data_IF_266302999954
#
_entry.id   IF_266302999954
#
_cell.length_a   1.000
_cell.length_b   1.000
_cell.length_c   1.000
_cell.angle_alpha   90.00
_cell.angle_beta   90.00
_cell.angle_gamma   90.00
#
_symmetry.space_group_name_H-M   'P 1'
#
loop_
_entity.id
_entity.type
_entity.pdbx_description
1 polymer ?
#
# COMPACT_ATOMS: atom_id res chain seq x y z
N UNK A 1 31.07 4.96 14.28
CA UNK A 1 31.13 3.77 13.51
C UNK A 1 30.46 3.88 12.46
N UNK A 2 31.12 3.19 10.90
CA UNK A 2 30.77 3.45 9.78
C UNK A 2 29.87 1.80 9.81
N UNK A 3 28.25 1.90 9.45
CA UNK A 3 27.72 0.78 9.37
C UNK A 3 27.56 0.28 8.17
N UNK A 4 28.71 0.56 7.49
CA UNK A 4 29.01 -0.37 6.16
C UNK A 4 29.83 -1.25 6.59
N UNK A 5 29.69 -2.83 5.88
CA UNK A 5 30.21 -4.02 5.60
C UNK A 5 31.02 -4.60 5.00
N UNK A 6 32.37 -4.70 4.86
CA UNK A 6 32.61 -5.52 3.58
C UNK A 6 32.36 -6.88 3.60
N UNK A 7 31.83 -6.79 2.61
CA UNK A 7 31.19 -7.90 1.83
C UNK A 7 32.46 -8.89 0.60
N UNK A 8 33.03 -8.43 0.18
CA UNK A 8 34.23 -8.92 -0.22
C UNK A 8 35.13 -7.89 -0.65
N UNK A 9 36.70 -8.30 -1.10
CA UNK A 9 37.63 -6.82 -1.48
C UNK A 9 36.86 -6.01 -2.50
N UNK A 10 36.74 -4.62 -2.25
CA UNK A 10 36.21 -3.53 -2.72
C UNK A 10 34.91 -3.53 -2.82
N UNK A 11 34.27 -4.13 -2.38
CA UNK A 11 32.72 -4.31 -2.33
C UNK A 11 31.84 -4.15 -0.49
N UNK A 12 31.39 -3.19 -0.43
CA UNK A 12 30.40 -2.70 1.03
C UNK A 12 28.94 -2.83 1.02
N UNK A 13 28.32 -2.76 1.93
CA UNK A 13 27.12 -3.37 2.01
C UNK A 13 26.79 -2.54 3.33
N UNK A 14 25.27 -1.63 3.23
CA UNK A 14 25.18 -1.01 4.66
C UNK A 14 24.26 -2.12 5.18
N UNK A 15 24.58 -1.95 6.74
CA UNK A 15 23.88 -3.06 7.40
C UNK A 15 22.36 -2.18 7.49
N UNK A 16 21.36 -2.86 7.31
CA UNK A 16 20.23 -2.59 7.22
C UNK A 16 19.36 -3.72 8.59
N UNK A 17 18.17 -3.59 8.94
CA UNK A 17 17.07 -4.23 9.74
C UNK A 17 16.14 -4.29 9.14
N UNK A 18 15.10 -5.20 9.56
CA UNK A 18 13.95 -5.53 9.54
C UNK A 18 13.36 -5.75 10.83
N UNK A 19 12.17 -5.32 11.18
CA UNK A 19 11.34 -5.35 12.17
C UNK A 19 11.70 -6.73 13.29
N UNK A 20 11.81 -7.77 12.68
CA UNK A 20 12.30 -8.42 13.51
C UNK A 20 13.37 -8.78 14.51
N UNK A 21 14.18 -7.90 14.08
CA UNK A 21 15.73 -7.58 14.08
C UNK A 21 15.47 -6.44 15.58
N UNK A 22 14.65 -5.51 15.62
CA UNK A 22 14.23 -4.73 17.01
C UNK A 22 13.17 -5.05 17.78
N UNK A 23 12.96 -3.98 18.88
CA UNK A 23 12.08 -3.97 19.68
C UNK A 23 11.71 -2.80 20.16
N UNK A 24 10.68 -2.26 21.10
CA UNK A 24 10.41 -1.39 21.55
C UNK A 24 10.93 -1.74 23.20
N UNK A 25 11.58 -0.34 23.79
CA UNK A 25 11.63 -0.18 25.06
C UNK A 25 11.37 0.36 26.25
N UNK A 26 10.50 -0.30 27.35
CA UNK A 26 10.35 0.60 28.07
C UNK A 26 11.43 1.82 28.84
N UNK A 27 10.71 2.28 29.32
CA UNK A 27 11.70 3.49 30.04
C UNK A 27 11.22 3.93 31.46
N UNK A 28 10.29 4.81 31.60
CA UNK A 28 10.32 5.90 32.21
C UNK A 28 9.07 5.66 32.71
N UNK A 29 7.85 5.48 32.64
CA UNK A 29 6.42 5.72 33.00
C UNK A 29 5.41 4.78 32.35
N UNK A 30 4.59 3.85 32.99
CA UNK A 30 3.68 3.20 31.90
C UNK A 30 1.98 4.84 32.05
N UNK A 31 1.57 4.12 31.28
CA UNK A 31 0.43 4.71 31.16
C UNK A 31 -0.78 3.70 30.79
N UNK A 32 -2.00 3.99 31.03
CA UNK A 32 -3.42 3.50 30.99
C UNK A 32 -3.48 3.45 29.31
N UNK A 33 -3.84 2.21 28.99
CA UNK A 33 -4.15 1.98 27.68
C UNK A 33 -5.24 3.45 27.23
N UNK A 34 -6.02 3.51 27.87
CA UNK A 34 -7.30 4.57 27.26
C UNK A 34 -6.87 5.49 27.25
N UNK A 35 -6.19 6.01 27.65
CA UNK A 35 -5.29 7.55 27.80
C UNK A 35 -4.34 7.50 26.20
N UNK A 36 -4.22 6.34 25.61
CA UNK A 36 -3.61 6.72 23.92
C UNK A 36 -4.46 7.57 22.56
N UNK A 37 -3.99 8.22 22.17
CA UNK A 37 -4.78 8.41 21.36
C UNK A 37 -4.49 7.63 20.09
N UNK A 38 -4.98 6.75 19.36
CA UNK A 38 -4.44 6.13 18.01
C UNK A 38 -4.94 7.64 17.06
N UNK A 39 -5.90 8.38 16.58
CA UNK A 39 -6.23 9.25 16.03
C UNK A 39 -5.49 9.60 14.90
N UNK A 40 -5.31 9.55 14.01
CA UNK A 40 -4.49 9.79 12.77
C UNK A 40 -5.52 10.89 11.82
N UNK A 41 -4.51 12.05 11.17
CA UNK A 41 -4.91 12.75 10.26
C UNK A 41 -3.97 12.98 9.30
N UNK A 42 -4.46 13.13 8.02
CA UNK A 42 -4.24 13.42 6.97
C UNK A 42 -4.78 14.09 6.37
N UNK A 43 -4.37 15.49 5.62
CA UNK A 43 -5.08 16.46 5.04
C UNK A 43 -6.22 17.05 5.85
N UNK A 44 -7.31 16.80 4.86
CA UNK A 44 -9.04 17.26 6.48
C UNK A 44 -9.33 16.02 6.78
N UNK A 45 -8.63 14.63 6.61
CA UNK A 45 -9.52 13.42 6.99
C UNK A 45 -8.50 13.40 8.05
N UNK A 46 -10.10 12.76 8.46
CA UNK A 46 -9.82 12.37 10.09
C UNK A 46 -10.38 10.44 10.25
N UNK A 47 -9.29 10.00 11.24
CA UNK A 47 -9.25 8.47 10.77
C UNK A 47 -9.04 8.05 13.27
N UNK A 48 -9.81 7.36 13.54
CA UNK A 48 -9.83 7.19 14.77
C UNK A 48 -8.48 6.32 14.90
N UNK A 49 -8.20 5.14 14.23
CA UNK A 49 -7.06 4.37 14.37
C UNK A 49 -6.00 4.71 13.01
N UNK A 50 -4.63 4.36 12.94
CA UNK A 50 -3.65 4.71 11.81
C UNK A 50 -3.69 3.63 10.83
N UNK A 51 -5.06 3.04 10.73
CA UNK A 51 -4.68 1.73 9.45
C UNK A 51 -5.23 1.98 8.35
N UNK A 52 -4.74 1.60 7.82
CA UNK A 52 -5.36 1.41 6.26
C UNK A 52 -5.46 -0.07 5.63
N UNK A 53 -6.32 -0.12 4.69
CA UNK A 53 -6.46 -1.61 4.14
C UNK A 53 -5.47 -1.87 3.15
N UNK A 54 -4.83 -2.35 2.49
CA UNK A 54 -4.14 -2.77 1.26
C UNK A 54 -5.07 -2.88 0.01
N UNK A 55 -4.76 -2.15 -0.92
CA UNK A 55 -5.58 -2.51 -2.25
C UNK A 55 -5.52 -3.75 -2.79
N UNK A 56 -6.03 -4.67 -2.44
CA UNK A 56 -6.23 -5.94 -3.05
C UNK A 56 -7.22 -6.56 -2.96
N UNK A 57 -8.10 -7.67 -3.99
CA UNK A 57 -9.11 -8.00 -3.89
C UNK A 57 -9.38 -9.03 -2.76
N UNK A 58 -8.09 -9.63 -2.54
CA UNK A 58 -8.31 -10.97 -1.18
C UNK A 58 -8.73 -10.07 0.02
N UNK A 59 -8.34 -8.82 0.28
CA UNK A 59 -8.75 -8.10 1.46
C UNK A 59 -9.59 -6.86 1.31
N UNK A 60 -9.89 -6.49 0.38
CA UNK A 60 -10.58 -5.40 0.16
C UNK A 60 -11.80 -5.77 -1.09
N UNK A 61 -12.95 -5.36 -0.42
CA UNK A 61 -14.28 -5.11 -1.13
C UNK A 61 -14.94 -4.05 -0.73
N UNK A 62 -16.06 -3.55 -1.42
CA UNK A 62 -16.65 -2.40 -0.69
C UNK A 62 -17.66 -2.15 0.43
N UNK A 63 -17.99 -4.01 0.48
CA UNK A 63 -18.51 -3.89 1.74
C UNK A 63 -17.50 -4.26 2.64
N UNK A 64 -16.58 -4.65 2.60
CA UNK A 64 -15.20 -4.51 3.97
C UNK A 64 -14.43 -3.36 4.24
N UNK A 65 -14.20 -2.33 3.00
CA UNK A 65 -13.78 -1.06 2.90
C UNK A 65 -14.88 -0.11 3.81
N UNK A 66 -15.91 -0.25 3.29
CA UNK A 66 -17.27 0.43 4.08
C UNK A 66 -16.94 -0.08 5.86
N UNK A 67 -17.34 -1.33 6.27
CA UNK A 67 -16.66 -1.70 7.43
C UNK A 67 -15.31 -1.67 8.38
N UNK A 68 -14.11 -1.26 7.43
CA UNK A 68 -12.98 -0.85 8.06
C UNK A 68 -13.30 0.69 8.17
N UNK A 69 -13.61 1.87 7.24
CA UNK A 69 -14.08 3.16 7.63
C UNK A 69 -15.26 3.17 9.13
N UNK A 70 -16.38 2.23 9.04
CA UNK A 70 -16.74 2.10 10.16
C UNK A 70 -16.12 2.00 11.49
N UNK A 71 -14.94 1.20 11.35
CA UNK A 71 -13.92 1.19 12.69
C UNK A 71 -12.86 1.84 12.87
N UNK A 72 -12.97 3.03 12.20
CA UNK A 72 -12.30 4.40 12.07
C UNK A 72 -10.67 4.20 11.49
N UNK A 73 -10.65 2.84 10.93
CA UNK A 73 -9.55 3.12 9.37
C UNK A 73 -10.19 3.57 7.92
N UNK A 74 -8.68 3.48 7.34
CA UNK A 74 -9.05 3.46 6.17
C UNK A 74 -8.97 2.64 4.85
N UNK A 75 -10.24 2.19 4.63
CA UNK A 75 -10.58 0.80 3.31
C UNK A 75 -10.00 1.76 2.02
N UNK A 76 -8.79 1.28 1.12
CA UNK A 76 -8.98 1.74 0.21
C UNK A 76 -9.38 0.59 -0.78
N UNK A 77 -10.21 0.77 -1.96
CA UNK A 77 -10.03 -0.17 -2.69
C UNK A 77 -9.19 -0.26 -3.91
N UNK A 78 -9.07 -1.66 -4.77
CA UNK A 78 -8.25 -2.12 -5.96
C UNK A 78 -8.88 -1.26 -7.04
N UNK A 79 -8.68 -0.26 -8.24
CA UNK A 79 -9.53 -0.47 -8.59
C UNK A 79 -8.96 -0.83 -10.14
N UNK A 80 -8.05 -1.60 -9.88
CA UNK A 80 -7.57 -2.44 -11.26
C UNK A 80 -7.78 -3.73 -10.75
N UNK A 81 -8.55 -4.15 -9.55
CA UNK A 81 -9.25 -5.18 -9.24
C UNK A 81 -10.51 -5.78 -10.02
N UNK A 82 -10.51 -7.23 -9.62
CA UNK A 82 -11.70 -7.86 -9.88
C UNK A 82 -13.30 -6.89 -9.82
N UNK A 83 -13.22 -6.46 -8.75
CA UNK A 83 -14.69 -5.31 -8.50
C UNK A 83 -14.52 -4.46 -9.51
N UNK A 84 -14.16 -3.86 -10.88
CA UNK A 84 -13.79 -3.13 -11.43
C UNK A 84 -13.89 -3.73 -12.97
N UNK A 85 -13.71 -4.83 -12.76
CA UNK A 85 -13.70 -6.05 -14.31
C UNK A 85 -15.21 -6.88 -14.36
N UNK A 86 -15.42 -7.36 -13.16
CA UNK A 86 -16.59 -7.56 -12.99
C UNK A 86 -18.11 -7.39 -12.39
N UNK A 87 -19.47 -7.26 -12.80
CA UNK A 87 -20.47 -7.26 -12.27
C UNK A 87 -20.82 -7.70 -11.00
N UNK A 88 -20.34 -9.06 -10.87
CA UNK A 88 -20.08 -10.04 -9.44
C UNK A 88 -18.81 -10.53 -9.12
N UNK A 89 -17.95 -9.72 -8.96
CA UNK A 89 -16.67 -10.75 -8.62
C UNK A 89 -16.90 -11.89 -7.67
N UNK A 90 -17.59 -11.89 -7.28
CA UNK A 90 -17.81 -12.70 -5.49
C UNK A 90 -17.32 -14.23 -6.26
N UNK A 91 -18.16 -14.60 -7.23
CA UNK A 91 -18.05 -16.10 -7.80
C UNK A 91 -16.58 -16.24 -8.72
N UNK A 92 -16.27 -15.19 -8.71
CA UNK A 92 -14.79 -15.25 -9.36
C UNK A 92 -13.65 -15.37 -8.28
N UNK A 93 -13.56 -14.33 -6.99
CA UNK A 93 -13.22 -14.57 -5.88
C UNK A 93 -13.00 -16.16 -5.33
N UNK A 94 -14.17 -17.00 -5.38
CA UNK A 94 -14.53 -18.04 -4.79
C UNK A 94 -13.66 -18.75 -5.64
N UNK A 95 -13.64 -18.80 -6.77
CA UNK A 95 -12.87 -19.57 -7.70
C UNK A 95 -11.19 -19.87 -7.12
N UNK A 96 -10.87 -18.58 -7.29
CA UNK A 96 -9.63 -18.51 -7.26
C UNK A 96 -9.29 -18.66 -5.60
N UNK A 97 -10.48 -18.71 -4.69
CA UNK A 97 -9.71 -19.18 -3.37
C UNK A 97 -9.78 -20.89 -3.64
N UNK A 98 -10.21 -21.79 -3.89
CA UNK A 98 -10.40 -22.68 -4.06
C UNK A 98 -9.33 -23.77 -5.10
N UNK A 99 -8.71 -22.79 -5.90
CA UNK A 99 -7.88 -23.82 -7.28
C UNK A 99 -6.90 -24.52 -6.36
N UNK A 100 -6.28 -25.02 -7.37
CA UNK A 100 -5.24 -26.11 -6.64
C UNK A 100 -3.89 -25.15 -7.29
N UNK A 101 -3.08 -25.01 -6.37
CA UNK A 101 -1.53 -23.82 -6.42
C UNK A 101 -0.86 -24.66 -7.62
N UNK A 102 -0.73 -25.28 -8.09
CA UNK A 102 -0.30 -25.49 -9.66
C UNK A 102 -1.08 -25.14 -10.88
N UNK A 103 -2.05 -24.55 -10.49
CA UNK A 103 -3.02 -24.07 -11.91
C UNK A 103 -3.50 -22.72 -11.60
N UNK A 104 -3.04 -22.02 -10.04
CA UNK A 104 -3.86 -20.37 -9.56
C UNK A 104 -3.32 -19.72 -10.23
N UNK A 105 -2.32 -19.53 -10.66
CA UNK A 105 -1.10 -18.16 -11.25
C UNK A 105 -1.78 -17.74 -12.56
N UNK A 106 -1.67 -19.22 -13.33
CA UNK A 106 -2.56 -19.52 -15.01
C UNK A 106 -3.76 -18.44 -14.81
N UNK A 107 -4.41 -19.13 -14.12
CA UNK A 107 -6.13 -18.90 -14.15
C UNK A 107 -6.11 -17.35 -13.54
N UNK A 108 -5.77 -17.24 -12.07
CA UNK A 108 -5.55 -15.53 -12.45
C UNK A 108 -5.55 -14.75 -13.65
N UNK A 109 -4.11 -15.02 -14.53
CA UNK A 109 -3.95 -14.18 -15.04
C UNK A 109 -4.50 -14.28 -16.42
N UNK A 110 -5.66 -15.16 -16.84
CA UNK A 110 -6.92 -15.24 -17.74
C UNK A 110 -7.60 -14.60 -16.62
N UNK A 111 -8.39 -14.22 -15.87
CA UNK A 111 -9.56 -13.81 -15.00
C UNK A 111 -9.38 -12.11 -14.88
N UNK A 112 -7.59 -11.73 -14.96
CA UNK A 112 -7.02 -10.46 -14.88
C UNK A 112 -7.07 -10.16 -15.99
N UNK A 113 -7.34 -10.26 -17.31
CA UNK A 113 -7.36 -9.95 -18.57
C UNK A 113 -8.50 -9.07 -19.22
N UNK A 114 -9.63 -9.34 -17.89
CA UNK A 114 -11.48 -8.84 -18.26
C UNK A 114 -11.01 -6.92 -18.17
N UNK A 115 -10.92 -6.58 -18.96
CA UNK A 115 -10.74 -4.60 -18.88
C UNK A 115 -11.04 -4.71 -17.60
N UNK A 116 -10.39 -3.07 -17.37
CA UNK A 116 -10.76 -2.45 -16.66
C UNK A 116 -12.26 -1.84 -17.05
N UNK A 117 -13.29 -1.56 -15.99
CA UNK A 117 -14.92 -1.01 -17.01
C UNK A 117 -15.06 0.59 -16.01
N UNK A 118 -15.47 1.19 -16.30
CA UNK A 118 -14.74 2.73 -16.07
C UNK A 118 -16.56 2.87 -15.11
N UNK A 119 -17.45 2.64 -15.62
CA UNK A 119 -19.01 2.70 -15.02
C UNK A 119 -18.53 2.04 -13.77
N UNK A 120 -17.86 0.52 -13.43
CA UNK A 120 -17.89 -0.48 -12.40
C UNK A 120 -16.71 0.35 -11.46
N UNK A 121 -16.06 1.20 -11.88
CA UNK A 121 -15.07 2.05 -10.74
C UNK A 121 -16.08 3.08 -10.46
N UNK A 122 -16.90 3.71 -10.71
CA UNK A 122 -17.88 4.52 -10.71
C UNK A 122 -19.15 4.34 -9.21
N UNK A 123 -19.35 3.04 -9.55
CA UNK A 123 -20.31 2.42 -9.13
C UNK A 123 -19.99 2.22 -7.80
N UNK A 124 -18.73 0.89 -7.62
CA UNK A 124 -18.30 1.00 -6.57
C UNK A 124 -17.42 2.08 -4.92
N UNK A 125 -17.14 3.11 -5.78
CA UNK A 125 -16.89 3.90 -5.31
C UNK A 125 -18.08 4.96 -4.75
N UNK A 126 -19.22 5.04 -5.66
CA UNK A 126 -20.64 5.64 -4.96
C UNK A 126 -20.88 4.71 -4.05
N UNK A 127 -20.92 3.34 -4.02
CA UNK A 127 -21.23 2.13 -2.93
C UNK A 127 -20.87 2.61 -1.72
N UNK A 128 -19.27 2.96 -1.81
CA UNK A 128 -18.55 3.41 -0.83
C UNK A 128 -19.01 4.62 0.14
N UNK A 129 -19.06 5.95 -0.41
CA UNK A 129 -19.85 7.48 -0.60
C UNK A 129 -20.86 7.04 0.14
N UNK A 130 -22.14 6.39 -0.39
CA UNK A 130 -23.32 5.90 0.23
C UNK A 130 -23.17 5.80 1.65
N UNK A 131 -22.60 5.21 2.08
CA UNK A 131 -22.34 4.47 3.17
C UNK A 131 -21.76 5.82 4.55
N UNK A 132 -21.26 6.63 4.02
CA UNK A 132 -20.93 7.89 4.66
C UNK A 132 -19.61 7.70 4.97
N UNK A 133 -18.83 7.00 4.74
CA UNK A 133 -17.32 7.04 4.65
C UNK A 133 -16.37 7.49 4.19
N UNK A 134 -14.94 7.57 4.18
CA UNK A 134 -14.20 8.51 3.55
C UNK A 134 -13.66 7.39 2.43
N UNK A 135 -13.79 7.95 1.28
CA UNK A 135 -13.48 7.16 -0.07
C UNK A 135 -12.51 7.54 -0.95
N UNK A 136 -11.80 5.84 -0.68
CA UNK A 136 -10.27 5.80 -1.08
C UNK A 136 -10.56 4.75 -2.43
N UNK A 137 -9.29 4.71 -3.19
CA UNK A 137 -9.24 3.58 -4.12
C UNK A 137 -7.76 3.85 -4.63
N UNK A 138 -6.96 2.79 -5.18
CA UNK A 138 -5.76 2.71 -5.69
C UNK A 138 -5.77 2.36 -7.52
N UNK A 139 -4.76 2.78 -8.02
CA UNK A 139 -4.33 2.89 -9.41
C UNK A 139 -2.64 2.59 -9.30
N UNK A 140 -2.33 1.97 -10.02
CA UNK A 140 -0.66 2.19 -10.39
C UNK A 140 -0.21 2.92 -11.18
N UNK A 141 0.69 3.38 -11.54
CA UNK A 141 1.22 4.67 -12.40
C UNK A 141 0.76 4.33 -13.39
N UNK A 142 0.93 3.37 -14.35
CA UNK A 142 0.31 2.81 -15.34
C UNK A 142 -0.92 3.46 -15.73
N UNK A 143 -2.16 2.61 -15.04
CA UNK A 143 -3.35 3.01 -14.93
C UNK A 143 -3.86 4.09 -14.74
N UNK A 144 -3.07 5.02 -13.82
CA UNK A 144 -3.27 6.11 -13.09
C UNK A 144 -3.75 7.34 -14.54
N UNK A 145 -2.82 6.98 -15.56
CA UNK A 145 -3.01 8.16 -17.08
C UNK A 145 -4.34 7.64 -17.72
N UNK A 146 -4.86 6.63 -17.45
CA UNK A 146 -5.48 5.91 -18.67
C UNK A 146 -6.86 6.16 -17.61
N UNK A 147 -6.98 5.85 -16.48
CA UNK A 147 -8.07 5.90 -15.41
C UNK A 147 -8.68 6.91 -14.52
N UNK A 148 -7.68 8.14 -13.98
CA UNK A 148 -7.69 8.92 -13.17
C UNK A 148 -8.83 9.69 -13.19
N UNK A 149 -9.40 10.19 -14.17
CA UNK A 149 -10.73 11.05 -14.92
C UNK A 149 -11.70 10.74 -14.24
N UNK A 150 -12.12 9.24 -14.63
CA UNK A 150 -12.95 8.41 -14.23
C UNK A 150 -12.97 8.28 -12.65
N UNK A 151 -12.05 8.13 -11.93
CA UNK A 151 -11.94 8.35 -10.54
C UNK A 151 -12.17 9.39 -9.95
N UNK A 152 -11.35 10.51 -9.98
CA UNK A 152 -11.56 12.03 -10.21
C UNK A 152 -13.56 12.47 -9.97
N UNK A 153 -13.96 12.32 -10.85
CA UNK A 153 -15.63 12.51 -11.49
C UNK A 153 -16.24 11.19 -10.83
N UNK A 154 -15.83 9.64 -10.45
CA UNK A 154 -16.61 9.20 -8.94
C UNK A 154 -16.79 9.93 -7.86
N UNK A 155 -15.81 11.00 -7.58
CA UNK A 155 -15.61 11.51 -6.33
C UNK A 155 -15.07 10.84 -5.28
N UNK A 156 -13.70 10.40 -5.48
CA UNK A 156 -12.71 9.92 -4.59
C UNK A 156 -12.12 11.20 -3.38
N UNK A 157 -12.29 10.80 -2.49
CA UNK A 157 -12.08 11.56 -0.99
C UNK A 157 -10.27 11.29 -1.46
N UNK A 158 -9.43 10.20 -0.72
CA UNK A 158 -8.05 10.01 -1.07
C UNK A 158 -7.96 9.49 -2.70
N UNK A 159 -7.16 9.47 -2.98
CA UNK A 159 -6.59 8.87 -3.81
C UNK A 159 -5.00 8.41 -4.22
N UNK A 160 -4.56 6.74 -4.37
CA UNK A 160 -3.47 6.24 -4.16
C UNK A 160 -3.07 5.73 -5.35
N UNK A 161 -1.77 6.06 -5.27
CA UNK A 161 -0.89 5.90 -6.51
C UNK A 161 -0.11 4.60 -5.91
N UNK A 162 -0.57 3.01 -6.39
CA UNK A 162 0.58 1.73 -5.47
C UNK A 162 1.00 1.28 -6.51
N UNK A 163 2.72 1.06 -6.60
CA UNK A 163 2.96 -0.09 -7.22
C UNK A 163 4.19 -0.57 -6.51
N UNK A 164 4.72 -1.73 -6.59
CA UNK A 164 5.88 -2.34 -5.84
C UNK A 164 6.91 -1.62 -5.73
N UNK A 165 7.15 -0.85 -6.89
CA UNK A 165 8.75 0.40 -6.55
C UNK A 165 8.36 1.24 -7.71
N UNK A 166 7.59 2.66 -6.89
CA UNK A 166 7.47 4.01 -7.97
C UNK A 166 8.57 4.84 -7.23
N UNK A 167 8.91 5.37 -8.59
CA UNK A 167 9.91 6.48 -8.19
C UNK A 167 9.18 7.80 -9.02
N UNK A 168 9.33 9.04 -8.33
CA UNK A 168 8.47 10.36 -8.60
C UNK A 168 9.21 10.74 -10.33
N UNK A 169 9.99 9.99 -11.39
CA UNK A 169 10.58 9.96 -12.23
C UNK A 169 10.85 8.79 -12.95
N UNK A 170 10.12 8.47 -14.06
CA UNK A 170 10.12 7.06 -14.78
C UNK A 170 10.79 7.43 -16.13
N UNK A 171 11.50 6.48 -16.81
CA UNK A 171 11.91 6.71 -18.29
C UNK A 171 11.59 5.33 -18.77
N UNK A 172 10.90 5.70 -19.92
CA UNK A 172 10.06 4.50 -21.25
C UNK A 172 10.87 5.13 -22.29
N UNK A 173 10.98 4.01 -23.24
CA UNK A 173 11.27 4.47 -24.61
C UNK A 173 9.87 3.76 -25.64
N UNK A 174 8.78 3.13 -24.46
CA UNK A 174 7.77 2.93 -25.54
C UNK A 174 6.62 3.50 -25.38
N UNK A 175 6.46 4.44 -24.08
CA UNK A 175 5.61 5.61 -23.20
C UNK A 175 5.78 6.64 -23.13
N UNK A 176 5.07 7.60 -23.05
CA UNK A 176 5.06 8.70 -22.28
C UNK A 176 5.17 8.26 -20.85
N UNK A 177 5.99 8.48 -19.96
CA UNK A 177 5.49 8.38 -18.64
C UNK A 177 4.87 9.27 -17.67
N UNK A 178 4.24 8.75 -16.70
CA UNK A 178 3.58 9.72 -16.09
C UNK A 178 4.61 10.59 -14.83
N UNK A 179 4.78 11.98 -14.97
CA UNK A 179 5.08 12.80 -14.75
C UNK A 179 4.50 12.89 -13.18
N UNK A 180 4.70 12.53 -12.24
CA UNK A 180 4.13 12.82 -10.74
C UNK A 180 4.01 13.65 -10.38
N UNK A 181 4.83 14.81 -10.36
CA UNK A 181 5.25 15.88 -9.65
C UNK A 181 3.55 17.09 -10.76
N UNK A 182 3.69 16.82 -11.98
CA UNK A 182 2.86 17.53 -12.43
C UNK A 182 1.29 16.94 -12.23
N UNK A 183 0.81 15.63 -12.21
CA UNK A 183 -0.26 14.90 -12.14
C UNK A 183 -0.34 15.36 -10.54
N UNK A 184 -0.12 15.09 -9.53
CA UNK A 184 -0.27 15.38 -8.39
C UNK A 184 -0.65 16.57 -8.06
N UNK A 185 0.03 17.76 -8.31
CA UNK A 185 -0.06 19.08 -8.42
C UNK A 185 -1.41 19.66 -8.65
N UNK A 186 -1.97 19.07 -9.98
CA UNK A 186 -3.12 19.14 -10.84
C UNK A 186 -4.12 18.70 -9.90
N UNK A 187 -4.03 18.26 -9.46
CA UNK A 187 -5.19 16.89 -8.19
C UNK A 187 -5.70 18.05 -7.42
N UNK A 188 -7.05 17.96 -7.22
CA UNK A 188 -7.55 18.39 -5.77
C UNK A 188 -7.81 17.64 -4.82
N UNK A 189 -7.66 16.46 -5.22
CA UNK A 189 -7.84 15.73 -4.00
C UNK A 189 -6.02 15.45 -3.46
N UNK A 190 -6.10 14.82 -2.28
CA UNK A 190 -4.77 14.11 -1.34
C UNK A 190 -4.08 13.04 -2.07
N UNK A 191 -3.38 12.50 -2.72
CA UNK A 191 -2.63 11.57 -2.94
C UNK A 191 -1.71 11.04 -2.17
N UNK A 192 -2.18 9.49 -1.91
CA UNK A 192 -1.09 8.98 -1.23
C UNK A 192 0.12 8.09 -2.49
N UNK A 193 1.20 7.98 -1.78
CA UNK A 193 2.47 7.41 -3.51
C UNK A 193 2.93 6.81 -3.06
N UNK A 194 3.66 5.43 -3.53
CA UNK A 194 4.56 4.59 -3.30
C UNK A 194 4.43 3.16 -3.89
N UNK A 195 5.27 2.54 -4.09
CA UNK A 195 6.54 2.06 -2.90
C UNK A 195 7.59 2.91 -2.82
N UNK A 196 8.38 3.12 -1.64
CA UNK A 196 9.64 3.25 -1.56
C UNK A 196 10.34 3.00 -0.72
N UNK A 197 11.31 2.69 -0.25
CA UNK A 197 12.53 1.93 0.29
C UNK A 197 13.74 2.90 0.99
N UNK A 198 14.22 3.88 0.28
CA UNK A 198 15.30 4.66 0.26
C UNK A 198 14.40 6.33 0.61
N UNK A 199 15.84 6.64 1.60
CA UNK A 199 15.74 8.13 1.43
C UNK A 199 15.45 8.88 0.24
N UNK A 200 16.51 8.73 -0.82
CA UNK A 200 16.34 9.83 -1.73
C UNK A 200 14.37 9.43 -2.66
N UNK A 201 14.50 8.50 -3.03
CA UNK A 201 13.30 8.24 -3.46
C UNK A 201 11.71 8.34 -2.77
N UNK A 202 11.77 8.58 -2.11
CA UNK A 202 10.99 8.93 -0.69
C UNK A 202 10.70 10.92 -0.77
N UNK A 203 12.38 11.34 -0.64
CA UNK A 203 12.04 12.91 -1.01
C UNK A 203 11.61 13.40 -2.18
N UNK A 204 12.07 12.71 -3.13
CA UNK A 204 11.67 12.57 -4.55
C UNK A 204 10.30 12.84 -5.03
N UNK A 205 9.05 11.87 -4.07
CA UNK A 205 7.86 11.45 -4.20
C UNK A 205 7.12 12.65 -3.04
N UNK A 206 7.88 12.92 -2.05
CA UNK A 206 7.14 13.92 -1.40
C UNK A 206 7.46 15.55 -1.95
N UNK A 207 8.27 16.02 -2.64
CA UNK A 207 8.38 16.89 -3.73
C UNK A 207 7.69 16.94 -4.81
N UNK A 208 6.74 15.79 -5.54
CA UNK A 208 5.80 15.71 -6.20
C UNK A 208 4.19 16.67 -5.44
N UNK A 209 4.36 16.96 -4.18
CA UNK A 209 3.22 17.04 -3.38
C UNK A 209 2.16 15.96 -3.14
N UNK A 210 2.34 15.21 -3.25
CA UNK A 210 2.12 14.09 -2.35
C UNK A 210 1.73 14.03 -1.13
N UNK A 211 0.63 13.58 -0.16
CA UNK A 211 0.06 14.03 0.76
C UNK A 211 1.01 12.83 2.06
N UNK A 212 1.08 11.31 1.36
CA UNK A 212 1.65 10.43 1.98
C UNK A 212 2.46 9.39 0.68
N UNK A 213 3.49 8.83 1.59
CA UNK A 213 4.42 7.91 1.11
C UNK A 213 4.39 6.80 1.40
N UNK A 214 3.70 5.73 0.66
CA UNK A 214 3.86 4.47 1.09
C UNK A 214 5.42 3.57 0.83
N UNK A 215 6.02 3.09 2.39
CA UNK A 215 7.13 2.70 2.58
C UNK A 215 7.31 1.17 2.30
N UNK A 216 8.11 0.75 1.70
CA UNK A 216 8.07 -0.86 1.41
C UNK A 216 8.01 -1.18 -0.07
N UNK A 217 7.50 -2.11 -0.54
CA UNK A 217 7.30 -3.16 -1.64
C UNK A 217 5.98 -3.81 -1.78
N UNK A 218 4.88 -3.34 -0.66
CA UNK A 218 3.70 -4.14 -0.42
C UNK A 218 3.71 -5.66 -0.15
N UNK A 219 2.75 -6.20 -0.49
CA UNK A 219 2.33 -7.50 -1.02
C UNK A 219 2.47 -8.60 0.38
N UNK A 220 3.20 -8.20 0.95
CA UNK A 220 3.92 -8.88 2.34
C UNK A 220 3.79 -10.55 2.21
N UNK A 221 3.24 -10.98 2.76
CA UNK A 221 3.66 -12.94 2.58
C UNK A 221 3.26 -13.53 1.46
N UNK A 222 2.91 -12.80 0.37
CA UNK A 222 2.12 -12.76 -0.85
C UNK A 222 3.07 -12.98 -1.96
N UNK A 223 4.25 -11.98 -1.71
CA UNK A 223 5.36 -11.40 -2.33
C UNK A 223 6.34 -12.09 -2.66
N UNK A 224 7.19 -12.13 -4.01
CA UNK A 224 7.89 -13.13 -4.48
C UNK A 224 9.40 -12.28 -4.62
N UNK A 225 9.24 -10.95 -4.60
CA UNK A 225 9.82 -9.88 -5.45
C UNK A 225 11.47 -10.03 -4.51
N UNK A 226 12.10 -10.73 -3.64
CA UNK A 226 13.20 -10.95 -2.53
C UNK A 226 13.58 -12.03 -3.42
N UNK A 227 13.20 -13.38 -3.41
CA UNK A 227 13.74 -14.33 -4.23
C UNK A 227 13.72 -14.68 -5.72
N UNK A 228 12.99 -13.60 -6.15
CA UNK A 228 12.83 -13.54 -7.90
C UNK A 228 13.73 -12.43 -8.29
N UNK A 229 14.01 -11.44 -8.05
CA UNK A 229 14.91 -10.39 -8.22
C UNK A 229 16.11 -9.92 -6.99
N UNK A 230 16.20 -10.39 -5.97
CA UNK A 230 17.01 -10.30 -5.15
C UNK A 230 16.49 -8.70 -4.33
N UNK A 231 15.75 -8.19 -5.04
CA UNK A 231 15.06 -6.80 -4.29
C UNK A 231 14.29 -6.89 -2.88
N UNK A 232 14.95 -6.61 -1.63
CA UNK A 232 14.22 -6.48 -0.34
C UNK A 232 14.52 -5.29 0.19
N UNK A 233 13.11 -4.84 0.83
CA UNK A 233 13.19 -3.45 1.96
C UNK A 233 13.67 -4.26 3.48
N UNK A 234 14.32 -4.05 4.22
CA UNK A 234 14.17 -4.04 5.40
C UNK A 234 13.91 -3.08 6.23
N UNK A 235 12.38 -3.34 6.75
CA UNK A 235 11.34 -2.12 7.03
C UNK A 235 11.58 -1.15 7.73
N UNK A 236 12.13 -1.89 8.61
CA UNK A 236 12.94 -0.61 10.28
C UNK A 236 13.68 0.26 9.96
N UNK A 237 14.78 -0.03 8.53
CA UNK A 237 15.47 0.66 8.27
C UNK A 237 14.62 1.32 6.95
N UNK A 238 13.93 0.70 6.25
CA UNK A 238 13.72 1.89 5.15
C UNK A 238 12.44 2.82 5.72
N UNK A 239 11.55 2.72 6.78
CA UNK A 239 10.61 3.58 7.38
C UNK A 239 11.63 4.76 8.28
N UNK A 240 12.73 4.17 8.78
CA UNK A 240 13.39 5.43 9.31
C UNK A 240 13.80 6.38 8.49
N UNK A 241 14.81 5.83 7.17
CA UNK A 241 15.03 6.56 6.09
C UNK A 241 14.11 7.62 5.77
N UNK A 242 13.40 6.98 5.41
CA UNK A 242 12.19 7.57 5.17
C UNK A 242 11.60 8.83 5.91
N UNK A 243 11.27 8.32 7.16
CA UNK A 243 10.54 9.35 8.38
C UNK A 243 12.25 10.48 8.56
N UNK A 244 12.94 10.21 7.99
CA UNK A 244 14.58 11.15 8.24
C UNK A 244 14.28 12.12 6.77
N UNK A 245 14.22 11.96 5.67
CA UNK A 245 13.59 12.05 4.38
C UNK A 245 12.24 13.48 4.73
N UNK A 246 11.34 12.88 5.41
CA UNK A 246 10.19 13.90 5.67
C UNK A 246 10.62 14.84 6.43
N UNK A 247 11.12 14.32 7.80
CA UNK A 247 11.77 16.05 8.22
C UNK A 247 12.60 16.52 7.40
N UNK A 248 13.31 16.32 6.66
CA UNK A 248 14.37 17.30 6.08
C UNK A 248 13.25 17.88 4.97
N UNK A 249 12.02 16.97 4.53
CA UNK A 249 11.49 17.57 3.60
C UNK A 249 10.58 18.93 4.22
N UNK A 250 10.25 18.81 5.27
CA UNK A 250 9.69 19.47 6.54
C UNK A 250 10.10 20.77 6.21
N UNK A 251 11.06 20.93 6.65
CA UNK A 251 12.33 22.07 6.95
C UNK A 251 12.37 23.03 5.66
N UNK A 252 12.85 21.97 4.45
CA UNK A 252 12.76 22.52 2.80
C UNK A 252 11.61 23.10 2.33
N UNK A 253 10.46 22.59 3.09
CA UNK A 253 9.34 23.54 2.35
C UNK A 253 8.27 24.18 3.17
N UNK A 254 8.94 24.33 4.40
CA UNK A 254 8.63 25.77 5.26
C UNK A 254 7.41 25.42 6.48
N UNK A 255 7.18 23.84 6.36
CA UNK A 255 6.17 22.85 7.40
C UNK A 255 5.24 22.53 6.74
N UNK A 256 5.54 21.61 5.44
CA UNK A 256 4.62 20.26 4.61
C UNK A 256 5.35 18.97 5.34
N UNK A 257 3.70 18.45 6.24
CA UNK A 257 3.73 17.79 6.36
C UNK A 257 3.71 16.22 5.91
N UNK A 258 4.36 15.60 5.33
CA UNK A 258 3.90 14.54 4.19
C UNK A 258 4.07 13.22 5.33
N UNK A 259 3.08 12.22 5.33
CA UNK A 259 2.66 11.22 6.09
C UNK A 259 3.64 9.89 5.57
N UNK A 260 4.49 9.23 6.76
CA UNK A 260 5.12 8.08 6.47
C UNK A 260 4.54 6.89 6.48
N UNK A 261 3.67 5.93 6.00
CA UNK A 261 2.87 5.17 5.95
C UNK A 261 3.63 3.71 5.55
N UNK A 262 3.65 3.09 6.58
CA UNK A 262 4.57 1.33 6.29
C UNK A 262 3.42 0.57 5.44
N UNK A 263 3.92 0.25 4.51
CA UNK A 263 3.28 -0.90 3.46
C UNK A 263 4.33 -2.13 3.35
N UNK A 264 4.13 -3.28 4.42
CA UNK A 264 5.08 -4.08 4.08
C UNK A 264 5.61 -4.91 5.90
N UNK A 265 5.74 -6.33 5.81
CA UNK A 265 6.14 -6.90 6.78
C UNK A 265 5.60 -6.65 8.30
N UNK A 266 3.83 -5.96 8.49
CA UNK A 266 3.01 -5.93 9.34
C UNK A 266 1.88 -7.07 9.63
N UNK A 267 2.72 -8.41 9.93
CA UNK A 267 1.59 -9.56 9.82
C UNK A 267 1.77 -9.33 11.67
N UNK A 268 1.86 -8.98 12.42
CA UNK A 268 1.21 -9.35 13.98
C UNK A 268 1.22 -7.86 14.06
N UNK A 269 0.74 -7.29 15.57
CA UNK A 269 0.53 -6.12 16.27
C UNK A 269 1.73 -5.55 16.91
N UNK A 270 2.77 -6.04 17.01
CA UNK A 270 4.11 -6.07 17.60
C UNK A 270 4.95 -5.13 16.35
N UNK A 271 4.65 -5.52 14.95
CA UNK A 271 5.75 -4.90 14.19
C UNK A 271 4.62 -3.97 13.45
N UNK A 272 3.52 -3.51 13.95
CA UNK A 272 2.77 -1.97 13.73
C UNK A 272 3.12 -1.51 14.94
N UNK A 273 3.28 -1.91 15.80
CA UNK A 273 4.29 -1.23 17.25
C UNK A 273 5.51 -0.36 17.08
N UNK A 274 6.27 -1.51 16.18
CA UNK A 274 7.94 -1.17 15.86
C UNK A 274 8.01 -0.28 14.65
N UNK A 275 6.81 -0.29 13.82
CA UNK A 275 6.60 0.47 12.31
C UNK A 275 6.51 1.88 12.75
N UNK A 276 5.65 2.09 13.68
CA UNK A 276 5.07 3.78 14.18
C UNK A 276 6.52 3.91 15.26
N UNK A 277 7.09 2.92 15.68
CA UNK A 277 8.46 3.77 16.61
C UNK A 277 9.65 3.76 15.31
N UNK A 278 9.52 3.49 14.80
CA UNK A 278 10.61 3.72 13.03
C UNK A 278 10.28 5.08 12.58
N UNK A 279 9.17 5.60 12.98
CA UNK A 279 9.00 6.98 12.54
C UNK A 279 7.23 7.06 11.19
N UNK A 280 6.89 5.74 11.12
CA UNK A 280 5.54 5.85 10.51
C UNK A 280 4.51 6.43 11.42
N UNK A 281 3.36 7.24 10.59
CA UNK A 281 2.29 7.89 10.97
C UNK A 281 1.12 6.88 10.98
N UNK A 282 1.14 5.87 9.64
CA UNK A 282 0.05 5.28 9.85
C UNK A 282 0.71 3.59 9.41
N UNK A 283 -0.27 3.03 9.05
CA UNK A 283 0.27 1.27 8.69
C UNK A 283 -0.71 0.71 7.46
N UNK A 284 -0.37 0.48 6.61
CA UNK A 284 -1.34 -0.58 5.43
C UNK A 284 -1.16 -1.64 5.90
N UNK A 285 -2.58 -2.87 6.12
CA UNK A 285 -2.26 -3.84 6.45
C UNK A 285 -3.02 -4.56 5.22
N UNK A 286 -2.03 -5.58 4.59
CA UNK A 286 -3.21 -6.71 3.47
C UNK A 286 -3.39 -8.10 4.43
N UNK A 287 -2.56 -9.32 4.59
CA UNK A 287 -2.39 -10.29 4.83
C UNK A 287 -3.08 -10.34 6.66
N UNK A 288 -2.35 -9.41 7.30
CA UNK A 288 -3.40 -9.00 8.55
C UNK A 288 -5.01 -9.01 8.63
N UNK A 289 -5.04 -8.56 7.43
CA UNK A 289 -6.76 -8.27 7.35
C UNK A 289 -7.39 -9.28 6.61
N UNK A 290 -6.43 -10.11 5.48
CA UNK A 290 -6.98 -10.98 4.90
C UNK A 290 -7.38 -12.13 5.34
N UNK A 291 -7.21 -12.30 6.97
CA UNK A 291 -7.84 -13.29 7.81
C UNK A 291 -8.85 -13.09 8.48
N UNK A 292 -9.62 -11.87 8.25
CA UNK A 292 -11.21 -11.13 9.00
C UNK A 292 -11.65 -12.82 7.88
N UNK A 293 -13.36 -12.53 8.80
CA UNK A 293 -14.18 -13.51 8.34
C UNK A 293 -14.90 -13.04 7.15
N UNK A 294 -14.88 -11.83 7.43
CA UNK A 294 -15.30 -11.11 5.62
C UNK A 294 -14.40 -10.39 5.16
N UNK A 295 -13.47 -10.87 4.75
CA UNK A 295 -12.41 -10.78 4.00
C UNK A 295 -12.89 -11.56 2.83
N UNK A 296 -12.86 -11.07 1.17
CA UNK A 296 -13.52 -11.50 0.16
C UNK A 296 -12.42 -12.56 -0.20
N UNK A 297 -10.92 -12.89 -0.24
CA UNK A 297 -9.94 -14.20 -0.23
C UNK A 297 -10.26 -15.22 0.30
N UNK A 298 -11.51 -15.27 1.56
CA UNK A 298 -11.41 -16.47 2.32
C UNK A 298 -10.68 -17.41 3.13
N UNK A 299 -9.88 -16.22 3.65
CA UNK A 299 -8.62 -17.40 4.07
C UNK A 299 -7.48 -17.60 3.50
N UNK A 300 -7.46 -16.93 1.98
CA UNK A 300 -6.31 -17.25 1.00
C UNK A 300 -5.90 -15.95 0.91
N UNK A 301 -4.62 -15.29 0.54
CA UNK A 301 -4.57 -13.76 0.12
C UNK A 301 -3.41 -13.98 -1.13
N UNK A 302 -3.40 -12.79 -2.28
CA UNK A 302 -2.80 -12.48 -3.17
C UNK A 302 -3.16 -11.31 -3.03
N UNK A 303 -1.74 -10.09 -4.16
CA UNK A 303 -1.45 -9.04 -4.35
C UNK A 303 -1.69 -9.14 -5.84
N UNK A 304 -1.65 -7.87 -6.36
CA UNK A 304 -1.38 -7.90 -8.04
C UNK A 304 -0.39 -8.68 -8.76
N UNK A 305 0.57 -8.34 -7.96
CA UNK A 305 1.83 -9.13 -8.59
C UNK A 305 1.82 -10.69 -8.97
N UNK A 306 0.92 -11.24 -8.33
CA UNK A 306 0.41 -12.15 -7.96
C UNK A 306 -0.10 -12.69 -9.35
N UNK A 307 -0.64 -12.05 -10.46
CA UNK A 307 -0.72 -12.45 -11.63
C UNK A 307 -0.76 -11.54 -12.81
N UNK A 308 0.42 -11.10 -12.46
CA UNK A 308 0.96 -10.64 -13.51
C UNK A 308 1.73 -11.35 -14.84
N UNK A 309 1.22 -10.29 -16.20
CA UNK A 309 1.25 -11.34 -17.18
C UNK A 309 2.08 -11.90 -17.76
N UNK A 310 3.51 -11.46 -17.52
CA UNK A 310 4.83 -11.99 -17.80
C UNK A 310 5.35 -12.77 -17.16
N UNK A 311 5.88 -11.71 -15.65
CA UNK A 311 6.93 -12.26 -14.82
C UNK A 311 5.55 -12.04 -13.52
N UNK A 312 5.09 -12.85 -13.16
CA UNK A 312 4.67 -13.26 -11.85
C UNK A 312 5.58 -13.16 -10.50
N UNK A 313 5.26 -12.17 -9.52
CA UNK A 313 6.30 -11.42 -8.81
C UNK A 313 5.70 -11.84 -6.87
N UNK A 314 4.40 -12.44 -7.59
CA UNK A 314 3.68 -12.73 -6.36
C UNK A 314 2.85 -14.24 -6.24
N UNK A 315 2.56 -15.07 -5.34
CA UNK A 315 1.50 -16.33 -4.88
C UNK A 315 0.30 -16.05 -4.58
N UNK A 316 -0.31 -16.83 -4.66
CA UNK A 316 -1.89 -16.90 -3.75
C UNK A 316 -1.51 -17.86 -2.34
N UNK A 317 -1.37 -17.25 -1.09
CA UNK A 317 -1.31 -17.65 0.43
C UNK A 317 -1.88 -18.14 0.80
N UNK A 318 -2.22 -19.23 1.72
CA UNK A 318 -3.03 -19.01 2.64
C UNK A 318 -2.39 -18.49 3.81
N UNK A 319 -3.80 -18.02 4.61
CA UNK A 319 -3.49 -16.83 5.51
C UNK A 319 -4.28 -17.84 7.00
N UNK A 320 -5.16 -18.34 6.72
CA UNK A 320 -6.29 -18.82 7.58
C UNK A 320 -7.57 -17.61 8.11
N UNK A 321 -8.14 -18.20 9.19
CA UNK A 321 -8.99 -17.14 9.55
C UNK A 321 -8.40 -17.26 10.86
#
# INVERSE_FOLDING_TARGET
>A
MSNEIEIGRGKRGRRAYAFDDIAVVPSRRTRDPELVSLAWQIDAFKFDIPVIAAPMDSVMSPKTAIKLGKLGGLGVLDLEGLWTRYENPVDVLAEIATLEPERVTARMQEIYREPIKSELIATRLKEIRDAGVTVAGALSPHRTQEHYQTVLKAGVDLFVIRGTTVSAEHVSGDAEPLNLKKFIYELDVPVIVGGASTYQAALHLMRTGAAGVLVGFGGGAAQTTRTSLGIHAPMATAVADVAAARRDYLDESGGRYVHVIADGGLGRSGDMVKAIACGADAIMLGAALARATEAPGGGYHWGPEAHHPELPLGERVKVGT
#
